data_IF_345344731472
#
_entry.id   IF_345344731472
#
_cell.length_a   1.000
_cell.length_b   1.000
_cell.length_c   1.000
_cell.angle_alpha   90.00
_cell.angle_beta   90.00
_cell.angle_gamma   90.00
#
_symmetry.space_group_name_H-M   'P 1'
#
loop_
_entity.id
_entity.type
_entity.pdbx_description
1 polymer ?
#
# COMPACT_ATOMS: atom_id res chain seq x y z
N UNK A 1 -6.73 10.42 -7.04
CA UNK A 1 -5.74 9.51 -6.26
C UNK A 1 -5.47 8.20 -7.01
N UNK A 2 -4.93 6.94 -6.53
CA UNK A 2 -4.39 6.08 -7.96
C UNK A 2 -5.24 4.85 -7.79
N UNK A 3 -6.64 5.56 -8.42
CA UNK A 3 -7.72 4.58 -7.72
C UNK A 3 -7.81 3.62 -7.05
N UNK A 4 -7.57 3.97 -5.88
CA UNK A 4 -7.62 2.90 -4.37
C UNK A 4 -8.76 3.57 -3.36
N UNK A 5 -9.20 2.77 -2.77
CA UNK A 5 -10.12 2.88 -1.72
C UNK A 5 -9.06 2.41 -0.13
N UNK A 6 -9.08 2.44 0.67
CA UNK A 6 -7.61 2.01 1.41
C UNK A 6 -8.32 2.82 3.01
N UNK A 7 -8.03 1.60 3.91
CA UNK A 7 -8.23 2.10 5.19
C UNK A 7 -7.22 1.58 6.32
N UNK A 8 -7.32 2.05 7.67
CA UNK A 8 -6.13 2.02 8.64
C UNK A 8 -6.32 0.50 8.75
N UNK A 9 -5.20 -0.09 9.50
CA UNK A 9 -5.75 -1.82 9.81
C UNK A 9 -6.27 -1.23 11.51
N UNK A 10 -6.83 -2.39 11.91
CA UNK A 10 -7.68 -2.50 13.06
C UNK A 10 -5.73 -3.07 13.82
N UNK A 11 -6.24 -2.71 15.58
CA UNK A 11 -5.32 -3.37 16.00
C UNK A 11 -5.32 -4.76 16.23
N UNK A 12 -6.43 -5.40 16.03
CA UNK A 12 -6.60 -6.67 15.93
C UNK A 12 -5.29 -7.57 14.79
N UNK A 13 -5.90 -7.00 13.60
CA UNK A 13 -4.81 -7.30 11.95
C UNK A 13 -3.60 -7.36 12.61
N UNK A 14 -3.22 -5.77 12.94
CA UNK A 14 -1.70 -5.25 12.95
C UNK A 14 -0.53 -6.64 13.98
N UNK A 15 -2.08 -7.32 15.36
CA UNK A 15 -1.15 -8.33 15.83
C UNK A 15 -0.66 -9.35 15.37
N UNK A 16 -2.28 -9.87 14.59
CA UNK A 16 -2.25 -10.78 14.02
C UNK A 16 -1.15 -11.11 13.05
N UNK A 17 -0.80 -9.96 11.93
CA UNK A 17 0.33 -10.26 11.04
C UNK A 17 1.53 -9.64 11.72
N UNK A 18 1.67 -9.36 13.05
CA UNK A 18 3.34 -8.73 13.30
C UNK A 18 3.72 -7.59 13.19
N UNK A 19 3.02 -6.54 12.58
CA UNK A 19 2.79 -5.14 12.38
C UNK A 19 2.28 -4.33 12.95
N UNK A 20 3.30 -3.09 13.12
CA UNK A 20 2.80 -1.53 13.70
C UNK A 20 2.29 -0.62 12.71
N UNK A 21 2.21 -0.84 11.64
CA UNK A 21 1.60 -0.03 10.82
C UNK A 21 1.19 -0.77 9.09
N UNK A 22 0.56 0.39 8.33
CA UNK A 22 0.13 -0.44 7.17
C UNK A 22 -1.48 0.21 6.89
N UNK A 23 -1.63 0.05 5.98
CA UNK A 23 -2.53 0.63 5.23
C UNK A 23 -3.93 -0.54 4.41
N UNK A 24 -4.55 -0.82 4.87
CA UNK A 24 -5.47 -2.14 3.47
C UNK A 24 -5.89 -1.99 2.57
N UNK A 25 -5.83 -2.08 1.19
CA UNK A 25 -6.60 -1.91 0.65
C UNK A 25 -7.86 -2.17 0.06
N UNK A 26 -9.17 -1.80 0.14
CA UNK A 26 -10.28 -2.24 0.32
C UNK A 26 -11.25 -2.22 -1.04
N UNK A 27 -10.59 -1.26 -1.95
CA UNK A 27 -11.27 -1.26 -3.05
C UNK A 27 -10.14 -0.87 -4.19
N UNK A 28 -10.07 -1.48 -5.32
CA UNK A 28 -8.77 -0.90 -6.68
C UNK A 28 -10.32 -0.83 -7.82
N UNK A 29 -9.61 0.56 -7.95
CA UNK A 29 -10.93 1.13 -9.13
C UNK A 29 -9.65 1.31 -10.62
N UNK A 30 -10.42 1.42 -11.57
CA UNK A 30 -9.35 1.54 -12.72
C UNK A 30 -8.14 2.61 -12.86
N UNK A 31 -7.24 2.23 -12.61
CA UNK A 31 -6.31 3.18 -12.55
C UNK A 31 -5.38 2.50 -12.61
N UNK A 32 -3.61 2.94 -11.95
CA UNK A 32 -2.98 2.53 -12.30
C UNK A 32 -2.40 1.34 -11.40
N UNK A 33 -2.84 1.05 -10.02
CA UNK A 33 -2.90 0.26 -9.40
C UNK A 33 -3.53 -1.01 -9.60
N UNK A 34 -4.71 -0.93 -10.63
CA UNK A 34 -5.34 -1.99 -11.05
C UNK A 34 -4.72 -2.73 -12.20
N UNK A 35 -4.02 -1.74 -12.77
CA UNK A 35 -2.99 -2.13 -14.33
C UNK A 35 -1.35 -2.76 -13.90
N UNK A 36 -1.20 -3.04 -12.15
CA UNK A 36 0.15 -3.28 -11.96
C UNK A 36 -0.30 -4.57 -11.43
N UNK A 37 -1.42 -5.18 -11.22
CA UNK A 37 -2.02 -6.30 -10.56
C UNK A 37 -2.18 -5.80 -9.20
N UNK A 38 -2.60 -4.75 -8.74
CA UNK A 38 -2.63 -4.99 -7.01
C UNK A 38 -4.08 -4.95 -6.63
N UNK A 39 -4.60 -5.75 -5.62
CA UNK A 39 -5.58 -6.13 -5.70
C UNK A 39 -6.03 -5.52 -4.00
N UNK A 40 -7.23 -5.86 -3.99
CA UNK A 40 -7.81 -5.34 -3.13
C UNK A 40 -7.86 -6.16 -1.68
N UNK A 41 -6.63 -7.12 -1.48
CA UNK A 41 -6.81 -7.99 -0.20
C UNK A 41 -5.65 -7.34 0.18
N UNK A 42 -4.47 -6.23 -0.52
CA UNK A 42 -3.35 -5.93 -0.71
C UNK A 42 -2.98 -5.01 0.51
N UNK A 43 -2.12 -5.49 1.42
CA UNK A 43 -1.39 -4.28 2.81
C UNK A 43 -0.16 -3.73 2.22
N UNK A 44 -0.50 -2.09 2.19
CA UNK A 44 0.90 -1.52 2.09
C UNK A 44 1.17 -0.90 3.09
N UNK A 45 2.50 -1.72 3.69
CA UNK A 45 3.27 -1.29 4.20
C UNK A 45 4.00 0.57 4.14
N UNK A 46 5.01 0.11 2.80
CA UNK A 46 5.40 1.35 2.76
C UNK A 46 5.42 1.86 1.23
N UNK A 47 6.01 2.77 0.90
CA UNK A 47 5.73 3.36 -0.20
C UNK A 47 7.13 4.70 -0.18
N UNK A 48 8.06 4.27 -1.50
CA UNK A 48 8.98 5.67 -1.85
C UNK A 48 9.64 5.24 -0.07
N UNK A 49 10.30 3.96 0.53
CA UNK A 49 10.92 3.43 2.22
C UNK A 49 10.07 4.40 3.70
N UNK A 50 8.90 4.81 2.95
CA UNK A 50 8.40 5.93 3.64
C UNK A 50 6.97 4.68 4.45
N UNK A 51 6.66 4.59 5.67
CA UNK A 51 5.98 3.83 6.27
C UNK A 51 4.45 4.67 6.34
N UNK A 52 3.51 3.58 6.02
CA UNK A 52 2.10 4.14 5.72
C UNK A 52 1.30 3.30 6.85
N UNK A 53 0.31 4.34 6.86
CA UNK A 53 -0.74 3.88 8.09
C UNK A 53 -2.34 4.33 7.92
N UNK A 54 -2.20 5.43 6.74
CA UNK A 54 -3.25 6.32 6.76
C UNK A 54 -3.31 6.47 5.34
N UNK A 55 -4.11 7.31 4.65
CA UNK A 55 -4.58 7.85 3.42
C UNK A 55 -3.64 9.23 3.32
N UNK A 56 -3.28 9.79 4.50
CA UNK A 56 -2.83 11.20 4.19
C UNK A 56 -1.18 10.58 4.48
N UNK A 57 -0.73 9.58 5.18
CA UNK A 57 0.70 9.14 4.89
C UNK A 57 1.31 8.22 3.66
N UNK A 58 0.01 8.20 2.87
CA UNK A 58 0.07 7.30 1.53
C UNK A 58 0.03 8.81 0.54
N UNK A 59 -0.92 9.42 0.44
CA UNK A 59 -0.48 10.89 -0.44
C UNK A 59 0.74 11.55 -0.21
N UNK A 60 1.34 11.61 1.18
CA UNK A 60 2.52 12.14 1.15
C UNK A 60 3.23 11.51 0.64
N UNK A 61 3.26 10.06 1.09
CA UNK A 61 4.63 9.26 -0.05
C UNK A 61 4.39 9.16 -1.14
N UNK A 62 3.83 9.41 -1.57
CA UNK A 62 3.34 9.23 -3.10
C UNK A 62 4.32 10.47 -3.68
N UNK A 63 3.74 11.39 -3.20
CA UNK A 63 4.55 13.11 -3.33
C UNK A 63 5.73 13.30 -3.33
N UNK A 64 7.05 12.46 -2.54
CA UNK A 64 7.62 12.47 -2.49
C UNK A 64 8.30 11.18 -3.34
N UNK A 65 7.98 11.13 -4.77
CA UNK A 65 8.79 9.96 -5.38
C UNK A 65 9.89 11.28 -6.65
N UNK A 66 10.88 10.01 -6.57
CA UNK A 66 12.28 10.56 -7.29
C UNK A 66 12.20 10.18 -8.63
N UNK A 67 12.41 10.72 -9.71
CA UNK A 67 12.34 10.74 -10.95
C UNK A 67 10.92 10.04 -11.38
N UNK A 68 9.82 10.02 -10.72
CA UNK A 68 8.43 9.00 -11.34
C UNK A 68 8.24 8.29 -10.60
N UNK A 69 9.62 7.40 -9.87
CA UNK A 69 9.25 6.42 -9.77
C UNK A 69 9.08 5.84 -8.29
N UNK A 70 7.44 4.94 -8.49
CA UNK A 70 6.73 4.83 -6.97
C UNK A 70 7.18 3.01 -7.08
N UNK A 71 7.60 3.18 -5.57
CA UNK A 71 8.09 2.02 -5.18
C UNK A 71 7.20 1.31 -3.63
N UNK A 72 6.61 0.35 -3.85
CA UNK A 72 5.20 0.03 -2.81
C UNK A 72 5.94 -1.51 -2.60
N UNK A 73 6.05 -1.27 -1.26
CA UNK A 73 5.97 -2.35 -0.56
C UNK A 73 5.35 -2.90 0.60
N UNK A 74 4.49 -4.00 0.46
CA UNK A 74 3.82 -4.98 1.54
C UNK A 74 3.80 -6.16 1.34
N UNK A 75 2.44 -6.61 1.88
CA UNK A 75 2.02 -8.12 2.24
C UNK A 75 0.55 -8.48 1.90
N UNK A 76 0.69 -9.91 1.13
CA UNK A 76 -1.04 -9.75 0.98
C UNK A 76 -2.19 -10.05 2.83
N UNK A 77 -2.97 -10.51 2.38
CA UNK A 77 -4.09 -10.25 3.92
C UNK A 77 -3.51 -11.03 4.58
N UNK A 78 -3.20 -12.29 4.37
CA UNK A 78 -2.85 -13.45 5.19
C UNK A 78 -1.23 -13.45 5.63
N UNK A 79 -0.82 -12.46 4.57
CA UNK A 79 0.46 -11.92 5.75
C UNK A 79 1.58 -13.29 5.51
N UNK A 80 1.27 -14.22 4.18
CA UNK A 80 2.28 -15.31 3.97
C UNK A 80 3.12 -14.56 2.62
N UNK A 81 3.54 -13.28 2.09
CA UNK A 81 3.91 -12.90 1.21
C UNK A 81 4.30 -11.61 1.24
N UNK A 82 5.62 -11.21 0.81
CA UNK A 82 6.22 -9.83 0.92
C UNK A 82 6.14 -9.63 -0.34
N UNK A 83 5.48 -8.03 -0.95
CA UNK A 83 5.11 -7.95 -1.97
C UNK A 83 5.91 -6.65 -2.48
N UNK A 84 6.55 -6.42 -3.59
CA UNK A 84 7.09 -4.74 -3.85
C UNK A 84 6.65 -4.97 -5.38
N UNK A 85 6.03 -3.77 -5.77
CA UNK A 85 5.55 -3.57 -6.76
C UNK A 85 6.58 -2.10 -7.03
N UNK A 86 7.30 -2.03 -8.29
CA UNK A 86 8.02 -0.79 -8.87
C UNK A 86 7.14 -0.42 -10.41
N UNK A 87 7.20 0.95 -10.17
CA UNK A 87 6.78 1.13 -11.50
C UNK A 87 6.99 2.93 -11.74
N UNK A 88 7.27 3.44 -12.62
CA UNK A 88 7.12 4.82 -13.16
C UNK A 88 5.43 5.40 -13.55
N UNK A 89 5.43 6.84 -12.95
CA UNK A 89 4.47 7.14 -13.45
C UNK A 89 4.42 7.34 -14.96
#
# INVERSE_FOLDING_TARGET
MLGIKAQALSSSLKSELGINHGLKIVEVKDGIFKQKGITDDFIILSVNYQKVSSEKDLNKALSNDRNGKIRIEGINSTGTYNITFEFYR
#
